data_IF_270408778162
#
_entry.id   IF_270408778162
#
_cell.length_a   1.000
_cell.length_b   1.000
_cell.length_c   1.000
_cell.angle_alpha   90.00
_cell.angle_beta   90.00
_cell.angle_gamma   90.00
#
_symmetry.space_group_name_H-M   'P 1'
#
loop_
_entity.id
_entity.type
_entity.pdbx_description
1 polymer ?
#
# COMPACT_ATOMS: atom_id res chain seq x y z
N UNK A 1 5.03 3.04 7.09
CA UNK A 1 5.20 4.34 7.69
C UNK A 1 3.72 4.94 7.87
N UNK A 2 2.48 4.68 7.67
CA UNK A 2 1.30 5.69 7.91
C UNK A 2 0.69 4.74 9.06
N UNK A 3 0.90 3.51 9.51
CA UNK A 3 0.39 2.91 10.95
C UNK A 3 0.90 3.22 11.97
N UNK A 4 2.21 3.64 11.62
CA UNK A 4 3.14 4.56 12.92
C UNK A 4 2.33 5.88 13.50
N UNK A 5 2.13 6.67 11.89
CA UNK A 5 2.04 8.06 11.87
C UNK A 5 0.30 7.78 12.83
N UNK A 6 -0.91 7.05 12.16
CA UNK A 6 -2.01 6.84 12.67
C UNK A 6 -1.96 6.63 14.13
N UNK A 7 -1.45 5.55 14.45
CA UNK A 7 -0.67 5.60 16.19
C UNK A 7 -0.62 6.76 17.54
N UNK A 8 0.58 7.22 16.93
CA UNK A 8 0.76 8.58 17.44
C UNK A 8 0.24 9.41 17.23
N UNK A 9 -1.41 10.09 16.34
CA UNK A 9 -2.21 10.82 16.21
C UNK A 9 -3.37 10.65 17.32
N UNK A 10 -3.53 8.63 17.47
CA UNK A 10 -4.31 8.43 18.77
C UNK A 10 -3.60 8.70 19.94
N UNK A 11 -2.35 8.42 20.02
CA UNK A 11 -1.75 8.70 21.39
C UNK A 11 -1.68 9.72 22.00
N UNK A 12 -1.35 10.83 21.04
CA UNK A 12 -1.66 12.32 20.85
C UNK A 12 -2.60 12.97 21.91
N UNK A 13 -4.04 12.15 21.02
CA UNK A 13 -5.34 12.24 21.34
C UNK A 13 -5.59 12.10 22.92
N UNK A 14 -5.21 10.71 23.21
CA UNK A 14 -5.33 10.15 24.45
C UNK A 14 -4.65 10.95 25.26
N UNK A 15 -3.27 11.63 25.14
CA UNK A 15 -2.47 12.22 25.93
C UNK A 15 -3.73 13.70 26.51
N UNK A 16 -4.28 13.99 25.24
CA UNK A 16 -4.43 15.27 25.35
C UNK A 16 -6.33 15.10 26.20
N UNK A 17 -7.06 14.05 25.82
CA UNK A 17 -8.02 13.94 26.87
C UNK A 17 -7.80 13.28 27.91
N UNK A 18 -6.54 12.76 28.72
CA UNK A 18 -6.25 12.83 29.92
C UNK A 18 -5.80 14.01 30.76
N UNK A 19 -5.31 15.04 29.62
CA UNK A 19 -4.92 16.65 30.51
C UNK A 19 -6.54 16.82 30.50
N UNK A 20 -7.56 17.23 29.29
CA UNK A 20 -8.75 17.40 29.98
C UNK A 20 -9.37 17.21 30.58
N UNK A 21 -9.25 15.59 31.23
CA UNK A 21 -10.29 14.64 32.26
C UNK A 21 -9.80 15.14 33.61
N UNK A 22 -8.13 15.42 33.91
CA UNK A 22 -7.22 15.68 34.94
C UNK A 22 -7.85 17.08 35.25
N UNK A 23 -8.13 18.23 34.63
CA UNK A 23 -8.35 19.40 34.71
C UNK A 23 -9.63 19.54 35.10
N UNK A 24 -10.55 18.87 35.28
CA UNK A 24 -11.51 18.60 35.39
C UNK A 24 -11.64 17.95 36.99
N UNK A 25 -10.65 17.57 37.75
CA UNK A 25 -10.48 16.74 38.53
C UNK A 25 -11.49 15.52 38.76
N UNK A 26 -11.20 14.66 37.46
CA UNK A 26 -11.77 13.11 37.52
C UNK A 26 -10.78 12.80 37.76
N UNK A 27 -11.14 11.19 38.96
CA UNK A 27 -10.56 10.45 39.57
C UNK A 27 -9.46 9.74 38.67
N UNK A 28 -8.51 9.09 39.27
CA UNK A 28 -6.87 8.97 37.91
C UNK A 28 -7.51 7.63 37.15
N UNK A 29 -8.40 6.42 38.30
CA UNK A 29 -8.71 5.58 38.13
C UNK A 29 -9.50 5.38 36.17
N UNK A 30 -10.30 6.64 36.37
CA UNK A 30 -11.51 6.95 35.54
C UNK A 30 -10.71 7.63 34.09
N UNK A 31 -9.72 8.54 33.99
CA UNK A 31 -8.96 8.82 33.51
C UNK A 31 -8.25 7.88 33.08
N UNK A 32 -7.60 6.93 33.26
CA UNK A 32 -6.66 5.47 32.70
C UNK A 32 -7.79 5.03 31.84
N UNK A 33 -9.38 4.49 32.54
CA UNK A 33 -10.47 3.75 31.82
C UNK A 33 -10.30 4.42 30.45
N UNK A 34 -11.10 5.38 30.54
CA UNK A 34 -11.40 6.18 29.35
C UNK A 34 -10.22 6.33 28.17
N UNK A 35 -8.90 6.56 28.51
CA UNK A 35 -7.54 6.66 27.81
C UNK A 35 -7.41 5.64 26.96
N UNK A 36 -7.97 4.18 28.00
CA UNK A 36 -7.86 3.16 27.07
C UNK A 36 -9.14 2.69 25.97
N UNK A 37 -10.27 3.06 26.75
CA UNK A 37 -11.69 2.58 25.66
C UNK A 37 -11.06 3.95 24.54
N UNK A 38 -10.91 5.00 24.75
CA UNK A 38 -10.64 6.13 23.38
C UNK A 38 -9.47 5.11 22.51
N UNK A 39 -8.59 4.66 23.17
CA UNK A 39 -7.36 3.96 22.28
C UNK A 39 -8.08 2.60 21.82
N UNK A 40 -8.57 1.82 22.31
CA UNK A 40 -9.28 0.70 21.89
C UNK A 40 -10.26 1.29 20.53
N UNK A 41 -10.90 2.26 20.66
CA UNK A 41 -12.27 2.54 19.65
C UNK A 41 -11.40 2.98 18.34
N UNK A 42 -10.54 4.07 18.40
CA UNK A 42 -9.47 4.33 17.11
C UNK A 42 -8.93 3.25 16.61
N UNK A 43 -8.74 2.73 17.50
CA UNK A 43 -7.79 1.25 16.67
C UNK A 43 -8.52 0.35 16.19
N UNK A 44 -9.74 0.15 17.00
CA UNK A 44 -10.89 -0.37 15.85
C UNK A 44 -11.47 -0.37 14.63
N UNK A 45 -11.36 1.03 15.11
CA UNK A 45 -12.03 2.16 13.63
C UNK A 45 -11.53 1.84 12.51
N UNK A 46 -9.62 1.94 12.89
CA UNK A 46 -8.84 2.23 11.77
C UNK A 46 -8.75 0.35 11.07
N UNK A 47 -8.85 -0.25 12.01
CA UNK A 47 -8.56 -1.73 11.51
C UNK A 47 -9.88 -1.80 10.76
N UNK A 48 -11.49 -1.27 11.04
CA UNK A 48 -12.20 -1.58 10.11
C UNK A 48 -12.23 -0.84 8.70
N UNK A 49 -11.67 0.49 8.58
CA UNK A 49 -11.56 1.63 7.60
C UNK A 49 -10.34 0.77 6.84
N UNK A 50 -9.23 0.24 7.34
CA UNK A 50 -8.00 -0.19 6.53
C UNK A 50 -8.47 -0.53 4.92
N UNK A 51 -9.27 -1.38 4.85
CA UNK A 51 -9.68 -2.26 3.88
C UNK A 51 -10.24 -1.52 2.40
N UNK A 52 -11.41 -0.56 3.42
CA UNK A 52 -11.93 1.19 2.79
C UNK A 52 -11.19 2.01 1.81
N UNK A 53 -10.25 1.72 2.75
CA UNK A 53 -9.55 3.07 2.65
C UNK A 53 -8.18 2.74 1.17
N UNK A 54 -7.82 1.65 1.48
CA UNK A 54 -6.94 0.54 0.34
C UNK A 54 -7.65 0.34 -1.21
N UNK A 55 -9.08 0.49 -0.93
CA UNK A 55 -9.65 0.36 -2.22
C UNK A 55 -9.87 1.58 -2.86
N UNK A 56 -10.18 2.80 -2.01
CA UNK A 56 -10.18 3.81 -2.66
C UNK A 56 -8.96 4.34 -3.26
N UNK A 57 -7.98 4.09 -2.67
CA UNK A 57 -6.62 4.46 -2.97
C UNK A 57 -6.35 3.72 -4.22
N UNK A 58 -6.50 2.28 -4.36
CA UNK A 58 -6.35 1.54 -5.76
C UNK A 58 -7.32 2.13 -7.09
N UNK A 59 -8.51 2.65 -6.76
CA UNK A 59 -9.47 3.50 -7.68
C UNK A 59 -8.99 4.80 -7.95
N UNK A 60 -8.26 5.71 -7.00
CA UNK A 60 -7.69 6.78 -7.52
C UNK A 60 -6.10 6.63 -8.16
N UNK A 61 -5.77 5.22 -7.88
CA UNK A 61 -4.21 5.30 -8.72
C UNK A 61 -5.05 4.36 -10.20
N UNK A 62 -6.01 4.09 -10.25
CA UNK A 62 -6.42 3.95 -11.86
C UNK A 62 -6.72 4.69 -12.37
N UNK A 63 -7.61 5.96 -12.04
CA UNK A 63 -7.27 7.33 -12.42
C UNK A 63 -6.14 7.92 -12.50
N UNK A 64 -5.32 8.01 -11.72
CA UNK A 64 -3.47 8.74 -11.94
C UNK A 64 -2.81 7.75 -12.54
N UNK A 65 -2.94 6.69 -12.72
CA UNK A 65 -1.94 5.87 -13.90
C UNK A 65 -3.38 4.89 -14.69
N UNK A 66 -3.42 6.12 -15.99
CA UNK A 66 -4.27 5.07 -16.84
C UNK A 66 -3.61 3.81 -17.60
N UNK A 67 -2.21 4.04 -17.41
CA UNK A 67 -1.45 2.20 -17.79
C UNK A 67 -1.97 1.28 -17.13
N UNK A 68 -2.33 1.67 -15.73
CA UNK A 68 -3.29 0.41 -14.90
C UNK A 68 -4.02 -0.31 -15.33
N UNK A 69 -4.64 -0.26 -16.39
CA UNK A 69 -5.73 -0.72 -17.62
C UNK A 69 -5.13 -1.37 -18.01
N UNK A 70 -4.08 -0.99 -19.11
CA UNK A 70 -3.31 -1.46 -19.67
C UNK A 70 -2.63 -2.99 -19.28
N UNK A 71 -2.19 -2.76 -18.04
CA UNK A 71 -1.32 -3.71 -17.50
C UNK A 71 -2.37 -4.89 -17.03
N UNK A 72 -3.77 -4.19 -16.44
CA UNK A 72 -4.97 -5.58 -16.15
C UNK A 72 -5.06 -6.41 -17.66
N UNK A 73 -5.27 -5.56 -19.07
CA UNK A 73 -5.63 -6.25 -20.03
C UNK A 73 -4.22 -7.05 -20.91
N UNK A 74 -3.35 -6.98 -20.03
CA UNK A 74 -1.84 -7.33 -21.05
C UNK A 74 -1.86 -8.93 -20.77
N UNK A 75 -1.02 -10.14 -21.14
CA UNK A 75 -0.70 -11.52 -20.70
C UNK A 75 1.05 -11.06 -20.58
N UNK A 76 1.26 -10.07 -21.05
CA UNK A 76 2.73 -9.71 -20.75
C UNK A 76 3.13 -8.62 -21.87
N UNK A 77 3.88 -7.99 -21.28
CA UNK A 77 4.49 -6.28 -21.27
C UNK A 77 5.59 -5.74 -21.28
N UNK A 78 6.04 -4.89 -21.67
CA UNK A 78 7.39 -4.40 -21.73
C UNK A 78 7.49 -3.33 -20.90
N UNK A 79 7.73 -3.37 -19.32
CA UNK A 79 7.80 -2.30 -18.45
C UNK A 79 9.16 -0.99 -18.38
N UNK A 80 8.82 0.03 -18.85
CA UNK A 80 10.15 1.04 -18.50
C UNK A 80 9.78 1.66 -17.22
N UNK A 81 10.86 1.64 -16.57
CA UNK A 81 11.05 2.44 -15.14
C UNK A 81 11.69 4.03 -15.85
N UNK A 82 11.40 5.14 -14.91
CA UNK A 82 11.95 6.22 -14.76
C UNK A 82 13.68 6.05 -14.60
N UNK A 83 14.03 5.03 -14.12
CA UNK A 83 15.77 5.21 -13.57
C UNK A 83 16.22 4.69 -15.27
N UNK A 84 15.39 4.18 -16.30
CA UNK A 84 16.02 3.75 -17.62
C UNK A 84 16.18 2.14 -18.09
N UNK A 85 15.64 1.67 -16.61
CA UNK A 85 15.24 0.35 -16.77
C UNK A 85 14.21 -0.46 -17.54
N UNK A 86 14.37 -1.52 -18.46
CA UNK A 86 13.36 -1.51 -19.38
C UNK A 86 13.61 -3.10 -18.74
N UNK A 87 12.17 -3.39 -18.59
CA UNK A 87 11.79 -5.58 -18.06
C UNK A 87 10.83 -5.76 -18.96
N UNK A 88 11.62 -6.80 -20.17
CA UNK A 88 10.90 -7.50 -20.88
C UNK A 88 10.16 -8.31 -20.56
N UNK A 89 8.84 -8.87 -20.88
CA UNK A 89 8.11 -10.35 -21.10
C UNK A 89 7.53 -10.08 -19.27
N UNK A 90 7.46 -8.83 -19.03
CA UNK A 90 6.67 -9.16 -17.55
C UNK A 90 5.45 -9.45 -17.89
N UNK A 91 4.45 -9.84 -16.35
CA UNK A 91 3.64 -10.15 -16.47
C UNK A 91 2.71 -9.94 -15.08
N UNK A 92 1.59 -9.48 -14.85
CA UNK A 92 1.21 -8.31 -13.90
C UNK A 92 0.04 -9.26 -13.06
N UNK A 93 1.05 -10.16 -11.59
CA UNK A 93 -0.07 -10.81 -11.19
C UNK A 93 -1.01 -9.80 -9.68
N UNK A 94 -0.71 -8.52 -9.46
CA UNK A 94 -1.75 -7.80 -8.66
C UNK A 94 -0.76 -6.76 -8.09
N UNK A 95 -1.14 -6.35 -6.96
CA UNK A 95 -0.55 -5.91 -5.71
C UNK A 95 0.29 -6.59 -4.46
N UNK A 96 1.44 -6.19 -4.46
CA UNK A 96 2.17 -7.59 -3.62
C UNK A 96 1.47 -7.78 -2.28
N UNK A 97 0.28 -6.92 -2.06
CA UNK A 97 -0.63 -7.43 -0.94
C UNK A 97 -1.71 -7.00 -1.08
N UNK A 98 -2.43 -7.54 -0.58
CA UNK A 98 -4.05 -7.23 -0.14
C UNK A 98 -4.21 -5.63 0.39
N UNK A 99 -3.27 -5.51 1.19
CA UNK A 99 -3.44 -4.10 1.90
C UNK A 99 -2.05 -3.03 1.58
N UNK A 100 -1.66 -3.38 0.11
CA UNK A 100 -0.85 -2.34 -0.91
C UNK A 100 -1.31 -2.00 -2.02
N UNK A 101 -1.34 -0.88 -1.98
CA UNK A 101 -2.00 0.33 -3.51
C UNK A 101 -1.10 0.54 -4.17
N UNK A 102 0.31 0.47 -4.02
CA UNK A 102 1.58 1.30 -4.41
C UNK A 102 2.18 0.88 -5.21
N UNK A 103 2.32 -1.13 -4.70
CA UNK A 103 3.44 -1.68 -4.91
C UNK A 103 3.03 -2.77 -5.84
N UNK A 104 3.11 -2.85 -7.20
CA UNK A 104 2.79 -4.09 -7.86
C UNK A 104 3.97 -4.98 -7.49
N UNK A 105 3.14 -6.70 -8.26
CA UNK A 105 4.49 -7.35 -7.77
C UNK A 105 3.88 -8.04 -10.02
N UNK A 106 5.37 -8.40 -10.19
CA UNK A 106 5.88 -7.91 -12.00
C UNK A 106 6.25 -9.52 -11.77
N UNK A 107 5.96 -10.21 -12.26
CA UNK A 107 7.25 -11.36 -12.86
C UNK A 107 7.45 -11.27 -14.05
N UNK A 108 8.86 -11.42 -14.31
CA UNK A 108 9.23 -10.90 -15.75
C UNK A 108 9.94 -12.44 -15.89
N UNK A 109 9.33 -13.04 -17.13
CA UNK A 109 9.87 -13.88 -17.95
C UNK A 109 11.18 -14.17 -18.75
N UNK A 110 11.89 -14.63 -18.08
CA UNK A 110 13.19 -15.04 -18.83
C UNK A 110 13.33 -15.94 -20.09
N UNK A 111 13.31 -15.76 -21.42
CA UNK A 111 13.21 -16.40 -22.34
C UNK A 111 14.65 -17.53 -22.41
N UNK A 112 14.66 -18.54 -22.40
CA UNK A 112 15.65 -20.00 -22.71
C UNK A 112 16.57 -18.67 -23.91
N UNK A 113 17.84 -19.15 -23.19
CA UNK A 113 19.10 -18.64 -24.15
C UNK A 113 19.86 -19.60 -23.89
N UNK A 114 20.96 -19.89 -25.37
CA UNK A 114 22.22 -20.55 -25.39
C UNK A 114 22.77 -21.20 -23.82
N UNK A 115 22.65 -19.61 -23.50
CA UNK A 115 23.64 -20.15 -22.14
C UNK A 115 22.93 -20.09 -20.97
N UNK A 116 21.50 -19.63 -20.84
CA UNK A 116 20.99 -20.58 -19.68
C UNK A 116 19.38 -21.29 -19.53
N UNK A 117 19.21 -21.51 -18.70
CA UNK A 117 17.63 -22.27 -18.63
C UNK A 117 16.96 -20.77 -18.23
N UNK A 118 15.65 -20.88 -18.70
CA UNK A 118 14.56 -20.19 -18.57
C UNK A 118 14.04 -19.73 -16.98
N UNK A 119 14.14 -18.66 -16.35
CA UNK A 119 13.72 -18.27 -15.16
C UNK A 119 12.70 -17.25 -14.68
N UNK A 120 11.97 -17.35 -13.66
CA UNK A 120 10.99 -16.22 -13.49
C UNK A 120 11.81 -15.71 -12.68
N UNK A 121 12.07 -14.46 -12.42
CA UNK A 121 12.13 -13.64 -11.31
C UNK A 121 10.85 -12.50 -10.96
N UNK A 122 10.81 -12.80 -9.86
CA UNK A 122 9.63 -11.38 -9.11
C UNK A 122 10.51 -10.19 -9.29
N UNK A 123 9.88 -9.58 -9.70
CA UNK A 123 10.26 -7.46 -8.79
C UNK A 123 9.04 -7.22 -8.37
N UNK A 124 9.17 -6.23 -7.24
CA UNK A 124 8.56 -5.58 -6.98
C UNK A 124 8.38 -3.68 -7.26
N UNK A 125 7.71 -3.67 -7.70
CA UNK A 125 7.87 -2.59 -8.40
C UNK A 125 6.53 -1.04 -8.10
N UNK A 126 7.24 -0.15 -7.71
CA UNK A 126 6.42 1.30 -6.92
C UNK A 126 5.22 1.12 -8.40
N UNK A 127 4.15 1.71 -8.21
CA UNK A 127 3.14 2.66 -9.62
C UNK A 127 4.22 3.69 -9.70
N UNK A 128 5.07 4.73 -8.78
CA UNK A 128 5.62 5.87 -9.13
C UNK A 128 6.62 5.63 -10.46
N UNK A 129 7.24 4.63 -10.03
CA UNK A 129 8.53 4.53 -10.68
C UNK A 129 8.34 4.12 -12.32
N UNK A 130 7.34 3.55 -12.65
CA UNK A 130 7.07 3.65 -14.12
C UNK A 130 6.76 4.26 -14.94
N UNK A 131 7.06 4.71 -15.93
CA UNK A 131 7.35 5.95 -16.92
C UNK A 131 6.23 5.29 -17.75
N UNK A 132 6.55 3.80 -18.30
CA UNK A 132 5.65 3.51 -19.02
C UNK A 132 5.49 2.05 -19.39
N UNK A 133 4.28 1.60 -20.04
CA UNK A 133 4.05 0.11 -20.51
C UNK A 133 3.88 0.21 -21.90
N UNK A 134 4.53 -0.48 -22.51
CA UNK A 134 4.07 -1.40 -23.98
C UNK A 134 3.52 -2.89 -24.21
N UNK A 135 2.43 -3.43 -24.88
CA UNK A 135 1.93 -4.71 -24.76
C UNK A 135 2.73 -5.22 -25.91
N UNK A 136 3.09 -6.25 -24.95
CA UNK A 136 3.41 -7.47 -26.75
C UNK A 136 2.13 -8.16 -27.06
N UNK A 137 2.38 -7.85 -28.03
CA UNK A 137 1.06 -8.65 -28.85
C UNK A 137 1.51 -10.43 -28.94
#
# INVERSE_FOLDING_TARGET
>A
MRKKAFNAIIIIGAISNAIILANMNTPIWLIIVMSIVYIAIFTGAIYLMEPRLVKMERQQNLKAYPFLRELLDAKKMTITLRDGIILYNATFEGYKSKRDATTLLIHVHTVKTKKAPSSITEHEIKLMDIKSIKKVQ
#
